data_IF_335587843870
#
_entry.id   IF_335587843870
#
_cell.length_a   1.000
_cell.length_b   1.000
_cell.length_c   1.000
_cell.angle_alpha   90.00
_cell.angle_beta   90.00
_cell.angle_gamma   90.00
#
_symmetry.space_group_name_H-M   'P 1'
#
loop_
_entity.id
_entity.type
_entity.pdbx_description
1 polymer ?
#
# COMPACT_ATOMS: atom_id res chain seq x y z
N UNK A 1 -41.46 0.88 -3.82
CA UNK A 1 -40.26 -0.28 -3.83
C UNK A 1 -39.98 -0.54 -2.06
N UNK A 2 -40.52 -1.88 -1.52
CA UNK A 2 -40.78 -1.81 -0.04
C UNK A 2 -39.66 -1.67 0.13
N UNK A 3 -38.95 -0.99 1.52
CA UNK A 3 -37.77 -0.62 2.67
C UNK A 3 -36.92 -1.88 2.59
N UNK A 4 -37.46 -3.26 2.60
CA UNK A 4 -37.17 -4.40 2.93
C UNK A 4 -35.83 -4.78 1.65
N UNK A 5 -36.10 -4.70 0.56
CA UNK A 5 -36.03 -4.69 -1.19
C UNK A 5 -34.99 -3.84 -1.18
N UNK A 6 -34.93 -2.80 -0.78
CA UNK A 6 -34.31 -2.01 -0.62
C UNK A 6 -32.77 -2.05 0.03
N UNK A 7 -32.38 -2.47 1.03
CA UNK A 7 -31.71 -2.69 2.30
C UNK A 7 -30.96 -4.19 1.61
N UNK A 8 -32.36 -5.05 0.98
CA UNK A 8 -31.23 -6.39 0.60
C UNK A 8 -30.49 -6.03 -0.73
N UNK A 9 -30.93 -5.49 -1.47
CA UNK A 9 -30.08 -4.33 -2.68
C UNK A 9 -29.12 -4.03 -2.54
N UNK A 10 -28.92 -3.29 -1.07
CA UNK A 10 -27.92 -2.09 -0.95
C UNK A 10 -26.51 -3.05 -0.22
N UNK A 11 -27.06 -4.23 0.78
CA UNK A 11 -26.15 -4.94 0.71
C UNK A 11 -25.11 -5.89 0.27
N UNK A 12 -26.29 -6.60 -0.97
CA UNK A 12 -25.78 -7.54 -2.07
C UNK A 12 -24.41 -6.66 -2.37
N UNK A 13 -25.01 -4.91 -3.10
CA UNK A 13 -24.06 -4.29 -3.41
C UNK A 13 -22.81 -3.92 -2.82
N UNK A 14 -22.72 -4.10 -1.37
CA UNK A 14 -21.50 -3.91 -0.81
C UNK A 14 -20.66 -5.25 -0.25
N UNK A 15 -21.46 -6.09 -0.41
CA UNK A 15 -20.77 -7.13 -0.16
C UNK A 15 -20.02 -7.56 -1.49
N UNK A 16 -20.71 -7.90 -2.64
CA UNK A 16 -19.78 -7.65 -4.06
C UNK A 16 -18.52 -6.64 -4.04
N UNK A 17 -18.37 -5.27 -3.67
CA UNK A 17 -17.96 -4.37 -3.39
C UNK A 17 -16.94 -4.78 -2.81
N UNK A 18 -17.13 -5.03 -1.42
CA UNK A 18 -16.22 -5.26 -0.21
C UNK A 18 -15.11 -6.80 -1.29
N UNK A 19 -15.88 -7.64 -1.98
CA UNK A 19 -15.29 -8.56 -2.28
C UNK A 19 -14.19 -8.32 -3.23
N UNK A 20 -14.94 -7.65 -4.64
CA UNK A 20 -13.52 -6.81 -5.57
C UNK A 20 -12.61 -5.96 -4.84
N UNK A 21 -12.63 -5.70 -3.90
CA UNK A 21 -11.52 -4.93 -2.84
C UNK A 21 -10.46 -5.85 -2.64
N UNK A 22 -11.12 -6.78 -1.80
CA UNK A 22 -10.27 -7.83 -1.51
C UNK A 22 -9.35 -8.61 -3.05
N UNK A 23 -9.99 -8.96 -3.69
CA UNK A 23 -9.22 -9.52 -4.55
C UNK A 23 -8.45 -8.71 -5.44
N UNK A 24 -8.91 -7.46 -5.60
CA UNK A 24 -7.71 -6.68 -6.03
C UNK A 24 -6.46 -5.75 -5.10
N UNK A 25 -6.50 -6.41 -3.67
CA UNK A 25 -6.05 -5.74 -2.52
C UNK A 25 -4.19 -6.72 -3.11
N UNK A 26 -3.11 -5.31 -2.80
CA UNK A 26 -1.84 -5.89 -2.88
C UNK A 26 -1.79 -5.62 -4.64
N UNK A 27 -2.81 -5.52 -5.74
CA UNK A 27 -2.17 -4.86 -7.03
C UNK A 27 -1.20 -4.45 -7.63
N UNK A 28 0.04 -4.47 -7.75
CA UNK A 28 1.08 -3.22 -8.54
C UNK A 28 0.46 -2.40 -9.56
N UNK A 29 -0.48 -0.97 -9.21
CA UNK A 29 -0.55 0.07 -10.42
C UNK A 29 0.57 0.54 -10.69
N UNK A 30 1.68 0.77 -10.38
CA UNK A 30 2.67 1.69 -10.86
C UNK A 30 4.61 1.17 -9.75
N UNK A 31 5.29 1.37 -11.01
CA UNK A 31 6.34 1.26 -10.06
C UNK A 31 7.42 1.91 -10.85
N UNK A 32 8.06 2.94 -9.62
CA UNK A 32 8.90 4.05 -10.03
C UNK A 32 10.45 3.96 -8.96
N UNK A 33 11.08 4.42 -9.35
CA UNK A 33 12.39 4.36 -8.99
C UNK A 33 12.23 5.43 -7.45
N UNK A 34 13.35 5.19 -6.61
CA UNK A 34 13.56 6.06 -5.52
C UNK A 34 14.84 5.87 -4.93
N UNK A 35 15.07 6.55 -3.90
CA UNK A 35 16.71 6.67 -3.15
C UNK A 35 15.80 6.78 -1.98
N UNK A 36 16.62 5.69 -0.50
CA UNK A 36 16.41 5.48 0.45
C UNK A 36 16.92 6.94 1.18
N UNK A 37 16.44 7.92 2.03
CA UNK A 37 16.95 8.84 2.93
C UNK A 37 16.97 8.54 3.91
N UNK A 38 15.91 7.74 4.49
CA UNK A 38 15.82 7.39 5.71
C UNK A 38 15.68 6.09 5.95
N UNK A 39 15.89 5.13 7.11
CA UNK A 39 15.26 4.10 7.81
C UNK A 39 15.07 4.45 9.41
N UNK A 40 13.98 3.72 9.67
CA UNK A 40 13.25 3.76 10.81
C UNK A 40 12.81 2.55 11.47
N UNK A 41 13.18 2.19 12.47
CA UNK A 41 12.25 0.31 13.20
C UNK A 41 11.76 1.34 14.31
N UNK A 42 10.28 1.14 14.10
CA UNK A 42 8.90 1.03 15.18
C UNK A 42 9.33 0.41 16.05
N UNK A 43 9.66 0.90 17.35
CA UNK A 43 9.68 0.61 18.63
C UNK A 43 8.79 -0.74 19.38
N UNK A 44 8.53 -1.60 19.20
CA UNK A 44 7.48 -2.72 19.59
C UNK A 44 7.18 -3.31 18.17
N UNK A 45 7.49 -3.54 17.06
CA UNK A 45 7.45 -4.07 15.62
C UNK A 45 7.77 -5.75 16.24
N UNK A 46 7.33 -6.74 16.37
CA UNK A 46 7.87 -7.98 16.07
C UNK A 46 8.84 -8.31 14.77
N UNK A 47 8.33 -7.86 13.75
CA UNK A 47 8.91 -8.06 12.44
C UNK A 47 10.26 -7.02 12.40
N UNK A 48 11.41 -7.75 11.27
CA UNK A 48 12.34 -6.47 10.80
C UNK A 48 12.21 -5.66 9.94
N UNK A 49 11.01 -5.29 10.11
CA UNK A 49 10.44 -4.27 8.83
C UNK A 49 10.83 -2.95 9.54
N UNK A 50 11.93 -2.51 8.26
CA UNK A 50 11.63 -0.61 8.55
C UNK A 50 10.67 0.36 7.79
N UNK A 51 10.65 0.84 8.71
CA UNK A 51 9.92 2.34 7.63
C UNK A 51 11.26 3.51 7.15
N UNK A 52 10.95 2.98 6.19
CA UNK A 52 11.53 3.29 4.99
C UNK A 52 10.98 4.53 4.62
N UNK A 53 11.70 6.17 4.76
CA UNK A 53 11.46 7.40 4.15
C UNK A 53 12.37 7.21 2.42
N UNK A 54 11.43 6.96 1.82
CA UNK A 54 11.79 7.20 -0.13
C UNK A 54 11.47 8.27 -0.78
N UNK A 55 12.71 9.30 -1.27
CA UNK A 55 12.06 10.08 -2.43
C UNK A 55 12.45 9.43 -3.40
N UNK A 56 11.13 9.70 -4.46
CA UNK A 56 11.24 10.00 -5.58
C UNK A 56 11.66 10.65 -6.23
N UNK A 57 11.98 10.40 -7.78
CA UNK A 57 13.08 11.17 -8.64
C UNK A 57 11.73 12.03 -9.28
N UNK A 58 10.41 11.97 -8.73
CA UNK A 58 9.55 13.33 -9.11
C UNK A 58 10.01 13.99 -7.96
N UNK A 59 10.82 13.94 -7.02
CA UNK A 59 10.95 14.78 -5.84
C UNK A 59 10.06 14.52 -4.84
N UNK A 60 8.81 13.75 -4.58
CA UNK A 60 8.11 13.44 -3.65
C UNK A 60 8.66 12.55 -2.36
N UNK A 61 7.85 12.85 -1.39
CA UNK A 61 8.57 11.66 -0.32
C UNK A 61 7.47 10.63 -0.10
N UNK A 62 7.96 9.38 0.32
CA UNK A 62 6.93 8.37 0.32
C UNK A 62 7.16 7.79 1.88
N UNK A 63 6.69 7.22 2.69
CA UNK A 63 6.77 5.67 3.46
C UNK A 63 6.93 4.63 3.21
N UNK A 64 7.20 3.80 3.02
CA UNK A 64 7.55 1.97 2.31
C UNK A 64 7.90 1.40 4.02
N UNK A 65 7.24 -0.01 3.38
CA UNK A 65 7.69 -0.95 4.18
C UNK A 65 8.81 -1.56 3.82
N UNK A 66 10.28 -1.69 4.40
CA UNK A 66 11.26 -2.66 4.03
C UNK A 66 11.64 -3.43 4.81
N UNK A 67 12.06 -4.64 4.34
CA UNK A 67 12.53 -5.81 4.97
C UNK A 67 14.43 -5.67 5.52
N UNK A 68 14.99 -5.29 4.66
CA UNK A 68 16.44 -4.75 4.63
C UNK A 68 16.84 -3.07 4.27
N UNK A 69 17.14 -2.47 5.20
CA UNK A 69 17.34 -1.09 4.82
C UNK A 69 18.52 -0.11 5.11
N UNK A 70 19.10 -0.32 3.87
CA UNK A 70 20.55 0.35 3.72
C UNK A 70 20.16 1.92 3.39
N UNK A 71 20.47 2.87 4.34
CA UNK A 71 20.74 4.48 3.40
C UNK A 71 21.04 5.07 2.47
N UNK A 72 20.38 5.27 1.88
CA UNK A 72 21.02 6.28 -0.02
C UNK A 72 21.18 4.94 -0.98
N UNK A 73 20.67 3.91 -0.62
CA UNK A 73 20.33 2.47 -2.00
C UNK A 73 19.21 3.23 -2.80
N UNK A 74 19.56 2.85 -3.55
CA UNK A 74 17.95 2.72 -5.01
C UNK A 74 17.58 1.86 -4.97
N UNK A 75 15.78 1.42 -5.09
CA UNK A 75 14.71 0.68 -5.11
C UNK A 75 14.25 0.81 -5.94
N UNK A 76 13.21 0.35 -6.08
CA UNK A 76 11.70 -0.46 -6.56
C UNK A 76 10.78 0.26 -5.52
N UNK A 77 10.41 1.05 -5.52
CA UNK A 77 8.53 1.57 -5.31
C UNK A 77 7.94 0.98 -6.03
N UNK A 78 6.89 0.44 -5.02
CA UNK A 78 5.88 -0.43 -6.05
C UNK A 78 4.73 0.09 -5.40
N UNK A 79 3.43 0.73 -6.03
CA UNK A 79 2.82 1.62 -6.16
C UNK A 79 1.37 0.30 -5.83
N UNK A 80 1.02 0.26 -4.90
CA UNK A 80 -0.32 -0.89 -4.70
C UNK A 80 -1.30 -0.54 -4.03
N UNK A 81 -2.69 -0.92 -5.10
CA UNK A 81 -3.94 -0.72 -4.46
C UNK A 81 -3.79 -1.56 -2.94
N UNK A 82 -4.22 -0.53 -1.98
CA UNK A 82 -5.15 -0.94 -0.90
C UNK A 82 -6.30 -1.99 -0.67
N UNK A 83 -6.65 -2.34 0.42
CA UNK A 83 -7.79 -3.47 0.75
C UNK A 83 -8.79 -2.49 0.56
N UNK A 84 -9.15 -1.11 0.21
CA UNK A 84 -10.19 -0.50 -0.39
C UNK A 84 -10.45 0.27 -1.29
N UNK A 85 -9.82 0.34 -2.24
CA UNK A 85 -8.92 1.08 -3.53
C UNK A 85 -9.14 2.40 -3.49
N UNK A 86 -9.37 3.50 -2.07
CA UNK A 86 -9.18 4.58 -1.71
C UNK A 86 -7.92 4.73 -0.64
N UNK A 87 -6.80 3.78 -0.78
CA UNK A 87 -5.73 3.66 -0.29
C UNK A 87 -4.31 3.30 -0.85
N UNK A 88 -3.38 3.62 -1.16
CA UNK A 88 -1.91 3.44 -2.06
C UNK A 88 -1.23 3.04 -0.87
N UNK A 89 -0.73 1.78 -1.08
CA UNK A 89 0.02 1.86 -0.27
C UNK A 89 1.34 1.03 -0.83
N UNK A 90 2.85 1.53 -0.34
CA UNK A 90 3.83 1.60 -1.30
C UNK A 90 4.94 0.51 -0.21
N UNK A 91 5.56 -0.34 -1.10
CA UNK A 91 6.21 -1.22 -1.07
C UNK A 91 7.33 -1.35 -1.67
N UNK A 92 8.54 -1.07 -0.69
CA UNK A 92 9.86 -0.80 -1.14
C UNK A 92 10.31 -2.59 -1.49
N UNK A 93 11.31 -2.64 -2.59
CA UNK A 93 11.73 -3.94 -3.27
C UNK A 93 13.09 -3.74 -3.58
N UNK A 94 13.69 -4.57 -2.98
CA UNK A 94 15.78 -3.99 -3.76
C UNK A 94 15.58 -4.50 -5.70
N UNK A 95 16.73 -4.01 -5.43
CA UNK A 95 16.86 -4.16 -7.24
C UNK A 95 17.03 -5.47 -8.04
#
# INVERSE_FOLDING_TARGET
MSLRYSLIGSMLILIAYGVLCYMKTGEVLQSQLGTIVRCEQLAGATDTVYHTTVRTENGQYLIAKLADCQGSETINVLVKRGALFFNTVYEAVPR
#
